data_IF_392786959612
#
_entry.id   IF_392786959612
#
_cell.length_a   1.000
_cell.length_b   1.000
_cell.length_c   1.000
_cell.angle_alpha   90.00
_cell.angle_beta   90.00
_cell.angle_gamma   90.00
#
_symmetry.space_group_name_H-M   'P 1'
#
loop_
_entity.id
_entity.type
_entity.pdbx_description
1 polymer ?
#
# COMPACT_ATOMS: atom_id res chain seq x y z
N UNK A 1 -16.11 -39.54 2.95
CA UNK A 1 -15.66 -38.18 2.96
C UNK A 1 -15.82 -37.10 4.17
N UNK A 2 -14.84 -36.96 4.86
CA UNK A 2 -14.29 -36.04 5.60
C UNK A 2 -12.69 -36.09 5.65
N UNK A 3 -12.56 -34.74 5.27
CA UNK A 3 -11.43 -34.34 4.79
C UNK A 3 -10.37 -34.26 6.34
N UNK A 4 -9.94 -35.20 6.74
CA UNK A 4 -9.11 -34.75 7.72
C UNK A 4 -8.11 -33.96 7.88
N UNK A 5 -8.08 -33.09 8.53
CA UNK A 5 -6.70 -32.07 8.80
C UNK A 5 -5.69 -32.86 8.82
N UNK A 6 -4.92 -33.38 8.05
CA UNK A 6 -3.57 -33.54 8.19
C UNK A 6 -2.78 -32.30 8.32
N UNK A 7 -2.13 -32.56 9.73
CA UNK A 7 -0.90 -30.96 10.06
C UNK A 7 0.22 -31.22 8.48
N UNK A 8 -0.40 -30.41 7.41
CA UNK A 8 0.62 -30.04 6.93
C UNK A 8 2.04 -29.07 7.79
N UNK A 9 3.18 -29.82 7.98
CA UNK A 9 4.22 -29.44 8.26
C UNK A 9 5.03 -29.59 6.61
N UNK A 10 5.07 -28.60 6.03
CA UNK A 10 6.77 -27.84 5.41
C UNK A 10 8.01 -28.24 5.64
N UNK A 11 8.71 -28.98 5.30
CA UNK A 11 10.24 -29.32 5.71
C UNK A 11 10.91 -28.36 4.75
N UNK A 12 12.00 -27.91 4.84
CA UNK A 12 12.91 -27.49 3.91
C UNK A 12 13.81 -28.90 3.65
N UNK A 13 14.14 -29.21 2.36
CA UNK A 13 15.64 -30.00 1.98
C UNK A 13 16.49 -29.12 2.73
N UNK A 14 17.45 -30.06 3.10
CA UNK A 14 18.89 -29.63 3.36
C UNK A 14 19.81 -30.36 3.15
N UNK A 15 20.66 -30.45 1.83
CA UNK A 15 21.96 -31.07 2.28
C UNK A 15 22.71 -29.91 0.67
N UNK A 16 23.91 -30.02 0.84
CA UNK A 16 24.89 -28.87 -0.34
C UNK A 16 25.12 -29.59 -0.93
N UNK A 17 24.86 -31.06 -1.31
CA UNK A 17 25.18 -32.01 -2.57
C UNK A 17 23.68 -32.52 -3.20
N UNK A 18 23.32 -31.53 -4.21
CA UNK A 18 22.16 -31.86 -5.30
C UNK A 18 21.94 -33.43 -5.37
N UNK A 19 22.81 -34.42 -4.97
CA UNK A 19 22.52 -35.63 -5.41
C UNK A 19 22.34 -36.68 -3.83
N UNK A 20 22.05 -35.70 -2.39
CA UNK A 20 21.52 -36.47 -1.00
C UNK A 20 20.28 -35.67 -1.16
N UNK A 21 19.91 -36.86 -0.92
CA UNK A 21 17.95 -36.15 -0.44
C UNK A 21 18.05 -36.56 0.79
N UNK A 22 17.97 -35.42 1.34
CA UNK A 22 17.84 -35.58 2.82
C UNK A 22 16.85 -34.24 3.46
N UNK A 23 15.76 -34.55 4.32
CA UNK A 23 15.27 -33.56 5.01
C UNK A 23 15.11 -33.77 6.30
N UNK A 24 15.80 -32.77 7.06
CA UNK A 24 15.43 -32.28 8.38
C UNK A 24 14.06 -32.64 8.98
N UNK A 25 13.78 -32.85 9.98
CA UNK A 25 12.33 -32.29 11.01
C UNK A 25 12.85 -32.41 12.66
N UNK A 26 12.12 -31.31 13.68
CA UNK A 26 12.17 -31.90 14.66
C UNK A 26 11.42 -32.80 14.95
N UNK A 27 11.82 -33.53 16.08
CA UNK A 27 11.27 -34.72 16.75
C UNK A 27 9.75 -34.65 17.38
N UNK A 28 8.55 -35.14 16.41
CA UNK A 28 7.21 -35.21 16.19
C UNK A 28 7.18 -35.17 18.09
N UNK A 29 6.21 -33.73 18.52
CA UNK A 29 5.83 -34.07 20.36
C UNK A 29 4.97 -35.32 20.58
N UNK A 30 5.31 -35.66 21.46
CA UNK A 30 5.04 -37.22 22.17
C UNK A 30 3.67 -37.59 22.03
N UNK A 31 2.83 -36.39 22.09
CA UNK A 31 1.20 -36.30 22.60
C UNK A 31 0.70 -36.14 21.16
N UNK A 32 1.47 -36.03 19.88
CA UNK A 32 0.87 -36.36 18.54
C UNK A 32 0.91 -37.43 17.81
N UNK A 33 -0.24 -38.56 17.57
CA UNK A 33 0.13 -39.88 17.39
C UNK A 33 -0.98 -39.66 16.00
N UNK A 34 -0.89 -38.89 14.99
CA UNK A 34 -1.58 -39.03 13.72
C UNK A 34 -0.39 -38.96 12.45
N UNK A 35 -0.77 -39.84 11.51
CA UNK A 35 -0.10 -40.08 10.63
C UNK A 35 0.19 -38.30 10.43
N UNK A 36 1.84 -38.07 10.23
CA UNK A 36 2.46 -36.81 9.41
C UNK A 36 2.85 -37.03 8.03
N UNK A 37 2.58 -35.98 7.24
CA UNK A 37 2.90 -35.92 5.72
C UNK A 37 4.10 -34.89 5.78
N UNK A 38 5.07 -35.07 5.73
CA UNK A 38 6.20 -34.21 4.84
C UNK A 38 6.23 -33.67 3.79
N UNK A 39 6.34 -32.43 3.81
CA UNK A 39 6.44 -32.22 2.05
C UNK A 39 7.85 -31.29 2.37
N UNK A 40 8.51 -32.25 1.16
CA UNK A 40 10.06 -31.23 0.83
C UNK A 40 9.70 -31.02 -0.47
N UNK A 41 10.25 -29.16 -0.19
CA UNK A 41 10.03 -28.38 -1.29
C UNK A 41 11.83 -28.08 -1.83
N UNK A 42 12.13 -28.55 -3.12
CA UNK A 42 13.26 -28.31 -3.63
C UNK A 42 13.77 -26.82 -4.55
N UNK A 43 12.68 -25.87 -4.25
CA UNK A 43 12.57 -25.19 -5.32
C UNK A 43 13.43 -23.98 -4.33
N UNK A 44 14.28 -23.35 -5.11
CA UNK A 44 15.45 -22.30 -4.84
C UNK A 44 14.04 -21.20 -4.36
N UNK A 45 14.76 -20.44 -3.40
CA UNK A 45 14.31 -19.49 -2.45
C UNK A 45 14.63 -18.14 -3.31
N UNK A 46 13.51 -17.41 -3.14
CA UNK A 46 13.58 -15.92 -3.76
C UNK A 46 12.66 -15.16 -2.35
N UNK A 47 13.80 -14.65 -1.24
CA UNK A 47 13.05 -13.29 -0.98
C UNK A 47 12.61 -12.10 -1.42
N UNK A 48 11.09 -12.14 -0.74
CA UNK A 48 10.61 -10.80 -1.15
C UNK A 48 10.32 -9.98 -0.60
N UNK A 49 11.59 -8.96 -0.43
CA UNK A 49 11.18 -7.84 0.63
C UNK A 49 10.32 -6.60 -0.14
N UNK A 50 9.11 -6.84 0.93
CA UNK A 50 8.12 -5.76 1.08
C UNK A 50 8.61 -4.41 1.58
N UNK A 51 8.37 -3.18 0.85
CA UNK A 51 8.62 -2.09 1.70
C UNK A 51 6.97 -0.83 1.61
N UNK A 52 6.59 -0.72 2.78
CA UNK A 52 5.53 -0.12 2.68
C UNK A 52 5.47 1.79 2.76
N UNK A 53 4.29 1.73 2.23
CA UNK A 53 4.32 3.37 1.94
C UNK A 53 4.59 4.23 3.16
N UNK A 54 3.89 6.16 3.00
CA UNK A 54 3.82 6.72 4.19
C UNK A 54 2.98 5.89 5.62
N UNK A 55 3.34 5.97 6.82
CA UNK A 55 2.31 6.12 7.82
C UNK A 55 2.36 3.99 7.30
N UNK A 56 2.52 3.38 6.58
CA UNK A 56 2.62 1.98 6.86
C UNK A 56 3.00 1.31 7.41
N UNK A 57 4.10 1.58 8.25
CA UNK A 57 4.78 0.86 9.62
C UNK A 57 3.97 1.48 11.00
N UNK A 58 3.60 0.51 11.80
CA UNK A 58 3.20 0.26 13.19
C UNK A 58 5.02 0.94 13.89
N UNK A 59 4.49 2.37 14.57
CA UNK A 59 5.68 2.89 15.37
C UNK A 59 5.46 2.88 16.55
N UNK A 60 6.46 2.19 17.60
CA UNK A 60 6.65 2.99 19.10
C UNK A 60 7.40 3.99 19.85
N UNK A 61 7.19 4.33 21.12
CA UNK A 61 8.11 5.36 21.53
C UNK A 61 9.05 5.15 22.52
N UNK A 62 10.60 5.26 22.32
CA UNK A 62 11.60 4.88 23.13
C UNK A 62 11.65 5.45 24.50
N UNK A 63 11.38 6.94 24.60
CA UNK A 63 11.27 7.95 25.59
C UNK A 63 9.86 7.35 25.99
N UNK A 64 8.98 7.27 25.16
CA UNK A 64 7.18 6.62 26.36
C UNK A 64 7.51 4.82 26.87
N UNK A 65 8.28 5.00 27.15
CA UNK A 65 8.23 3.43 28.04
C UNK A 65 8.37 2.30 26.82
N UNK A 66 8.12 2.71 25.41
CA UNK A 66 8.18 2.02 24.29
C UNK A 66 6.43 1.33 23.75
N UNK A 67 5.77 2.65 24.24
CA UNK A 67 4.33 2.93 23.71
C UNK A 67 4.16 2.35 22.97
N UNK A 68 3.31 2.10 21.99
CA UNK A 68 2.49 2.89 20.34
C UNK A 68 2.23 3.57 20.48
N UNK A 69 3.13 4.52 19.41
CA UNK A 69 2.28 6.06 19.33
C UNK A 69 1.61 5.87 17.84
N UNK A 70 1.80 5.35 16.91
CA UNK A 70 1.46 4.88 15.73
C UNK A 70 1.00 3.47 15.24
N UNK A 71 -0.10 2.96 15.54
CA UNK A 71 -0.59 1.45 15.03
C UNK A 71 -1.89 1.80 14.33
N UNK A 72 -2.26 2.28 12.90
CA UNK A 72 -3.37 2.29 12.45
C UNK A 72 -4.28 0.55 12.43
N UNK A 73 -5.87 0.90 12.54
CA UNK A 73 -6.40 0.14 13.04
C UNK A 73 -6.20 -1.52 12.85
N UNK A 74 -5.17 -2.01 13.01
CA UNK A 74 -4.71 -3.66 12.68
C UNK A 74 -5.93 -4.27 13.92
N UNK A 75 -5.81 -3.96 15.30
CA UNK A 75 -6.79 -4.27 16.07
C UNK A 75 -7.56 -3.29 16.49
N UNK A 76 -8.60 -3.91 16.80
CA UNK A 76 -10.09 -2.82 17.15
C UNK A 76 -9.62 -2.37 18.49
N UNK A 77 -9.12 -3.37 19.31
CA UNK A 77 -8.73 -2.38 20.36
C UNK A 77 -7.31 -1.17 20.42
N UNK A 78 -6.04 -1.85 19.94
CA UNK A 78 -4.83 -0.89 20.18
C UNK A 78 -4.65 0.21 19.00
N UNK A 79 -5.17 0.10 18.13
CA UNK A 79 -5.43 0.90 17.25
C UNK A 79 -6.63 1.80 17.31
N UNK A 80 -7.61 1.74 17.90
CA UNK A 80 -8.85 2.50 18.07
C UNK A 80 -8.09 3.23 19.30
N UNK A 81 -7.71 2.52 20.12
CA UNK A 81 -6.92 3.25 21.71
C UNK A 81 -6.08 4.61 21.04
N UNK A 82 -4.87 4.03 20.64
CA UNK A 82 -4.26 5.11 19.57
C UNK A 82 -4.80 6.19 18.91
N UNK A 83 -5.73 5.96 18.39
CA UNK A 83 -6.84 6.57 17.78
C UNK A 83 -7.82 7.87 18.60
N UNK A 84 -7.83 7.34 19.82
CA UNK A 84 -8.78 8.18 20.43
C UNK A 84 -7.92 8.76 21.40
N UNK A 85 -7.07 8.57 22.13
CA UNK A 85 -5.60 9.09 22.78
C UNK A 85 -4.98 10.02 22.08
N UNK A 86 -5.15 10.11 20.87
CA UNK A 86 -4.59 11.45 19.94
C UNK A 86 -5.82 12.58 19.82
N UNK A 87 -6.95 12.26 19.69
CA UNK A 87 -7.89 12.96 20.01
C UNK A 87 -8.00 14.13 21.06
N UNK A 88 -7.47 13.95 22.34
CA UNK A 88 -7.36 15.39 22.86
C UNK A 88 -5.88 15.32 23.12
N UNK A 89 -4.99 15.07 22.25
CA UNK A 89 -3.69 15.67 22.28
C UNK A 89 -3.72 16.64 21.46
N UNK A 90 -2.98 18.10 21.63
CA UNK A 90 -2.40 18.85 20.74
C UNK A 90 -1.76 18.99 19.96
N UNK A 91 -0.89 19.82 18.85
CA UNK A 91 0.18 19.85 17.73
C UNK A 91 1.20 19.67 18.86
N UNK A 92 1.70 20.04 19.97
CA UNK A 92 3.04 20.32 20.64
C UNK A 92 3.22 18.88 20.83
N UNK A 93 1.93 18.23 21.68
CA UNK A 93 2.21 16.67 22.47
C UNK A 93 2.06 15.55 20.96
N UNK A 94 1.29 15.66 20.10
CA UNK A 94 1.75 15.11 19.02
C UNK A 94 3.08 15.25 18.06
N UNK A 95 3.82 16.10 17.72
CA UNK A 95 5.18 16.46 17.73
C UNK A 95 6.24 15.57 18.23
N UNK A 96 6.01 15.98 19.74
CA UNK A 96 6.96 15.19 20.70
C UNK A 96 7.08 13.54 20.33
N UNK A 97 5.85 13.20 20.62
CA UNK A 97 5.34 11.60 20.35
C UNK A 97 5.47 11.14 19.08
N UNK A 98 5.37 11.74 18.12
CA UNK A 98 5.89 11.71 16.90
C UNK A 98 7.31 12.12 16.48
N UNK A 99 8.39 11.84 17.20
CA UNK A 99 9.75 12.33 16.97
C UNK A 99 10.50 11.64 16.33
N UNK A 100 10.91 11.96 15.10
CA UNK A 100 11.40 10.72 14.49
C UNK A 100 12.98 9.88 15.26
N UNK A 101 13.59 10.81 16.04
CA UNK A 101 14.85 9.89 16.60
C UNK A 101 14.54 9.48 18.12
N UNK A 102 13.26 9.32 18.91
CA UNK A 102 12.52 8.55 19.77
C UNK A 102 11.69 7.66 18.92
N UNK A 103 11.30 7.42 18.10
CA UNK A 103 10.73 6.62 17.64
C UNK A 103 11.05 5.63 16.86
N UNK A 104 10.75 3.72 16.92
CA UNK A 104 11.28 2.96 15.85
C UNK A 104 9.97 1.91 15.67
N UNK A 105 10.17 1.16 14.70
CA UNK A 105 9.49 0.22 14.33
C UNK A 105 8.92 -0.72 15.35
N UNK A 106 7.95 -0.89 15.50
CA UNK A 106 6.88 -1.90 16.34
C UNK A 106 6.11 -2.93 15.41
N UNK A 107 6.99 -4.05 16.40
CA UNK A 107 6.37 -5.48 15.73
C UNK A 107 5.80 -6.28 16.40
N UNK A 108 5.44 -5.74 17.54
CA UNK A 108 4.32 -5.93 18.23
C UNK A 108 2.23 -6.52 17.44
N UNK A 109 2.76 -5.84 16.22
CA UNK A 109 1.18 -5.46 15.19
C UNK A 109 0.94 -7.05 14.85
N UNK A 110 -0.76 -6.61 14.81
CA UNK A 110 -1.67 -7.92 14.35
C UNK A 110 -1.03 -8.67 13.05
N UNK A 111 -0.71 -9.80 13.23
CA UNK A 111 -0.73 -10.85 11.90
C UNK A 111 -1.97 -11.57 11.56
N UNK A 112 -3.16 -10.48 11.03
CA UNK A 112 -4.11 -11.00 10.23
C UNK A 112 -3.92 -12.55 9.63
N UNK A 113 -3.75 -13.62 9.79
CA UNK A 113 -3.58 -14.60 9.09
C UNK A 113 -4.23 -15.48 7.91
N UNK A 114 -3.50 -14.79 6.71
CA UNK A 114 -4.25 -14.71 5.62
C UNK A 114 -3.98 -16.54 5.23
N UNK A 115 -5.24 -16.42 4.48
CA UNK A 115 -5.35 -17.86 4.37
C UNK A 115 -4.67 -18.50 3.32
N UNK A 116 -4.25 -19.80 3.82
CA UNK A 116 -3.80 -21.19 3.19
C UNK A 116 -2.37 -21.29 2.84
N UNK A 117 -0.91 -20.70 3.59
CA UNK A 117 0.21 -21.18 3.23
C UNK A 117 0.89 -21.46 3.87
N UNK A 118 0.97 -20.59 5.65
CA UNK A 118 1.77 -20.62 6.39
C UNK A 118 1.27 -20.41 7.75
N UNK A 119 2.35 -20.67 8.62
CA UNK A 119 1.60 -20.32 9.90
C UNK A 119 2.27 -19.66 10.63
N UNK A 120 1.18 -18.76 11.44
CA UNK A 120 1.75 -17.54 11.94
C UNK A 120 3.13 -17.10 12.34
N UNK A 121 3.91 -18.20 13.52
CA UNK A 121 5.24 -18.50 13.40
C UNK A 121 6.09 -17.65 12.61
N UNK A 122 5.70 -18.33 11.49
CA UNK A 122 6.63 -17.84 10.41
C UNK A 122 6.47 -16.47 9.70
N UNK A 123 5.09 -16.04 9.55
CA UNK A 123 4.93 -14.51 9.25
C UNK A 123 5.47 -13.78 10.24
N UNK A 124 5.34 -14.23 11.31
CA UNK A 124 5.82 -13.14 12.86
C UNK A 124 7.91 -12.70 12.58
N UNK A 125 8.48 -14.32 12.22
CA UNK A 125 9.83 -14.58 11.45
C UNK A 125 9.65 -13.31 10.58
N UNK A 126 8.86 -13.31 9.78
CA UNK A 126 8.98 -12.40 8.23
C UNK A 126 8.53 -11.31 8.73
N UNK A 127 8.31 -10.27 10.23
CA UNK A 127 8.38 -9.15 10.13
C UNK A 127 6.81 -8.64 9.63
N UNK A 128 5.78 -9.27 9.68
CA UNK A 128 4.38 -9.07 9.09
C UNK A 128 3.84 -8.40 10.26
N UNK A 129 4.44 -8.41 11.55
CA UNK A 129 4.00 -7.49 12.88
C UNK A 129 4.13 -5.96 12.70
N UNK A 130 5.21 -5.98 11.38
CA UNK A 130 5.58 -4.37 11.57
C UNK A 130 4.45 -3.47 10.72
N UNK A 131 4.03 -3.93 9.79
CA UNK A 131 3.55 -3.04 8.88
C UNK A 131 1.76 -3.08 8.86
N UNK A 132 1.00 -2.46 8.32
CA UNK A 132 -0.45 -2.12 8.27
C UNK A 132 -1.68 -3.16 7.93
N UNK A 133 -1.27 -4.19 8.63
CA UNK A 133 -1.79 -5.83 8.49
C UNK A 133 -3.10 -5.39 7.42
N UNK A 134 -4.25 -4.75 7.46
CA UNK A 134 -5.25 -4.57 6.77
C UNK A 134 -4.86 -4.07 5.41
N UNK A 135 -4.04 -3.45 5.57
CA UNK A 135 -3.63 -2.89 4.03
C UNK A 135 -2.38 -3.80 3.15
N UNK A 136 -1.72 -4.15 3.62
CA UNK A 136 -0.31 -4.75 2.92
C UNK A 136 -0.81 -6.36 2.81
N UNK A 137 -1.42 -6.95 4.52
CA UNK A 137 -1.54 -8.64 4.52
C UNK A 137 -2.44 -9.44 3.02
N UNK A 138 -3.14 -8.74 2.78
CA UNK A 138 -3.73 -9.31 2.08
C UNK A 138 -3.02 -9.24 0.39
N UNK A 139 -2.75 -8.03 0.03
CA UNK A 139 -1.57 -8.68 -1.09
C UNK A 139 -0.51 -8.98 -0.92
N UNK A 140 0.39 -9.46 0.45
CA UNK A 140 1.95 -10.11 0.17
C UNK A 140 1.03 -11.66 0.38
N UNK A 141 0.02 -11.72 0.98
CA UNK A 141 -0.64 -13.51 0.86
C UNK A 141 -0.71 -13.65 -0.17
N UNK A 142 -1.60 -12.99 -1.25
CA UNK A 142 -2.39 -12.91 -2.28
C UNK A 142 -0.50 -12.99 -3.36
N UNK A 143 0.11 -12.16 -3.19
CA UNK A 143 1.33 -12.27 -3.91
C UNK A 143 2.12 -13.52 -3.89
N UNK A 144 2.59 -14.15 -2.56
CA UNK A 144 3.04 -15.08 -1.93
C UNK A 144 2.29 -16.40 -2.58
N UNK A 145 1.40 -16.65 -2.41
CA UNK A 145 0.36 -17.53 -3.42
C UNK A 145 0.17 -18.07 -4.14
N UNK A 146 0.19 -16.56 -5.23
CA UNK A 146 -0.21 -16.63 -6.74
C UNK A 146 1.56 -17.72 -7.20
N UNK A 147 2.59 -16.81 -6.70
CA UNK A 147 4.09 -17.33 -7.21
C UNK A 147 4.35 -18.32 -6.80
N UNK A 148 3.79 -18.99 -5.37
CA UNK A 148 4.60 -20.30 -5.20
C UNK A 148 3.31 -21.22 -5.91
N UNK A 149 1.74 -21.24 -6.45
CA UNK A 149 1.20 -21.70 -7.13
C UNK A 149 0.84 -21.33 -8.69
N UNK A 150 1.65 -21.77 -9.41
CA UNK A 150 1.36 -21.30 -11.21
C UNK A 150 0.71 -22.37 -11.84
N UNK A 151 0.56 -23.94 -11.29
CA UNK A 151 0.36 -24.80 -12.08
C UNK A 151 -0.37 -25.51 -10.66
N UNK A 152 -1.48 -26.35 -10.84
CA UNK A 152 -2.23 -27.35 -10.32
C UNK A 152 -1.40 -28.06 -9.40
N UNK A 153 -2.23 -29.01 -8.50
CA UNK A 153 -1.32 -30.07 -7.92
C UNK A 153 -1.58 -31.22 -8.95
N UNK A 154 -0.70 -32.45 -8.97
CA UNK A 154 -0.47 -33.52 -10.33
C UNK A 154 -2.06 -33.98 -10.09
N UNK A 155 -2.41 -33.77 -11.64
CA UNK A 155 -4.00 -34.68 -11.87
C UNK A 155 -3.11 -35.80 -11.94
N UNK A 156 -4.47 -37.04 -12.02
CA UNK A 156 -3.72 -38.19 -12.55
C UNK A 156 -3.77 -38.05 -14.27
N UNK A 157 -4.40 -37.33 -14.84
CA UNK A 157 -4.15 -37.19 -16.29
C UNK A 157 -2.71 -36.61 -16.53
N UNK A 158 -2.01 -36.34 -15.77
CA UNK A 158 -0.61 -36.04 -16.35
C UNK A 158 -0.38 -34.15 -17.00
N UNK A 159 -1.58 -33.81 -17.07
CA UNK A 159 -1.80 -32.69 -17.00
C UNK A 159 -1.87 -31.76 -16.23
N UNK A 160 -1.08 -30.48 -15.72
CA UNK A 160 -0.74 -29.56 -15.00
C UNK A 160 -1.58 -27.68 -15.38
N UNK A 161 -2.46 -28.07 -15.24
CA UNK A 161 -3.77 -26.82 -15.43
C UNK A 161 -3.06 -25.27 -14.87
N UNK A 162 -2.66 -24.52 -15.74
CA UNK A 162 -2.32 -23.05 -14.82
C UNK A 162 -3.96 -22.98 -13.92
N UNK A 163 -3.38 -21.85 -12.93
CA UNK A 163 -4.66 -21.64 -11.86
C UNK A 163 -3.96 -20.39 -11.60
N UNK A 164 -4.60 -19.39 -10.46
CA UNK A 164 -4.49 -18.38 -10.01
C UNK A 164 -4.04 -17.02 -11.05
N UNK A 165 -5.47 -17.55 -12.47
CA UNK A 165 -5.21 -16.30 -13.02
C UNK A 165 -4.23 -16.43 -14.57
N UNK A 166 -3.13 -17.41 -14.12
CA UNK A 166 -2.00 -16.80 -14.97
C UNK A 166 -2.39 -17.42 -16.33
N UNK A 167 -3.41 -18.01 -16.94
CA UNK A 167 -3.57 -18.06 -18.09
C UNK A 167 -4.27 -16.82 -18.50
N UNK A 168 -4.70 -16.00 -17.75
CA UNK A 168 -5.34 -14.37 -18.09
C UNK A 168 -3.77 -13.57 -18.80
N UNK A 169 -2.63 -13.89 -17.52
CA UNK A 169 -1.75 -13.00 -17.41
C UNK A 169 -0.73 -13.38 -19.02
N UNK A 170 -0.73 -14.48 -19.23
CA UNK A 170 -0.47 -15.03 -20.35
C UNK A 170 -0.42 -14.04 -21.47
N UNK A 171 -1.95 -13.81 -21.61
CA UNK A 171 -2.71 -13.50 -22.80
C UNK A 171 -2.90 -11.38 -22.57
N UNK A 172 -2.15 -11.33 -21.59
CA UNK A 172 -2.66 -9.68 -21.42
C UNK A 172 -1.82 -9.16 -22.26
N UNK A 173 -2.02 -8.25 -23.05
CA UNK A 173 -1.36 -7.33 -24.01
C UNK A 173 -0.91 -6.11 -23.08
N UNK A 174 0.59 -5.97 -22.88
CA UNK A 174 1.40 -4.94 -22.04
C UNK A 174 0.68 -3.35 -22.13
N UNK A 175 0.33 -3.29 -23.58
CA UNK A 175 -0.13 -2.22 -24.16
C UNK A 175 -1.72 -1.76 -22.76
N UNK A 176 -2.53 -2.72 -22.45
CA UNK A 176 -3.72 -2.45 -22.03
C UNK A 176 -3.47 -1.95 -20.42
N UNK A 177 -1.81 -2.24 -20.34
CA UNK A 177 -2.03 -2.54 -18.83
C UNK A 177 -0.69 -0.91 -18.84
N UNK A 178 -0.86 -0.16 -20.07
CA UNK A 178 0.06 0.90 -19.57
C UNK A 178 1.26 0.76 -19.78
N UNK A 179 2.31 -0.21 -19.98
CA UNK A 179 3.42 -0.42 -19.81
C UNK A 179 4.09 -0.08 -21.18
N UNK A 180 4.16 1.12 -21.41
CA UNK A 180 4.19 1.95 -22.42
C UNK A 180 5.49 3.10 -21.59
N UNK A 181 6.86 3.09 -22.66
CA UNK A 181 7.84 4.59 -22.10
C UNK A 181 7.14 5.75 -22.59
N UNK A 182 8.08 6.48 -22.27
CA UNK A 182 7.25 8.18 -22.17
C UNK A 182 7.08 8.35 -23.81
N UNK A 183 8.08 7.55 -24.91
CA UNK A 183 7.69 7.47 -26.09
C UNK A 183 7.22 6.48 -26.78
N UNK A 184 5.89 6.57 -26.12
CA UNK A 184 4.89 5.13 -26.36
C UNK A 184 5.16 3.34 -27.04
N UNK A 185 6.76 3.12 -26.93
CA UNK A 185 7.39 2.05 -26.70
C UNK A 185 6.93 0.95 -25.62
N UNK A 186 6.79 -0.34 -25.51
CA UNK A 186 6.27 -1.65 -25.17
C UNK A 186 7.76 -1.17 -23.95
N UNK A 187 7.42 -0.90 -22.53
CA UNK A 187 8.83 -1.60 -21.15
C UNK A 187 9.35 -3.15 -21.83
N UNK A 188 7.99 -3.83 -21.52
CA UNK A 188 8.59 -5.38 -21.48
C UNK A 188 7.77 -6.29 -23.16
N UNK A 189 8.26 -6.69 -23.23
CA UNK A 189 6.81 -8.09 -23.79
C UNK A 189 5.78 -8.35 -23.02
N UNK A 190 5.26 -9.35 -23.41
CA UNK A 190 4.42 -10.34 -22.64
C UNK A 190 4.64 -11.36 -22.15
N UNK A 191 4.25 -11.90 -20.95
CA UNK A 191 4.85 -12.66 -20.21
C UNK A 191 4.58 -14.26 -21.32
N UNK A 192 6.36 -14.61 -21.33
CA UNK A 192 5.74 -16.09 -22.16
C UNK A 192 5.67 -17.82 -21.20
N UNK A 193 5.09 -18.60 -21.58
CA UNK A 193 4.92 -19.72 -21.16
C UNK A 193 6.39 -20.31 -20.36
N UNK A 194 7.34 -20.02 -21.27
CA UNK A 194 8.56 -20.49 -20.71
C UNK A 194 9.10 -19.51 -19.69
N UNK A 195 9.02 -18.60 -19.14
CA UNK A 195 8.86 -17.44 -18.43
C UNK A 195 8.53 -17.93 -16.93
N UNK A 196 6.76 -18.58 -17.41
CA UNK A 196 6.13 -18.94 -16.23
C UNK A 196 6.73 -20.55 -16.29
N UNK A 197 7.36 -21.31 -16.37
CA UNK A 197 7.75 -22.70 -16.22
C UNK A 197 9.12 -22.33 -15.81
N UNK A 198 10.01 -21.36 -15.99
CA UNK A 198 10.98 -21.22 -15.08
C UNK A 198 10.77 -20.26 -13.85
N UNK A 199 9.55 -20.08 -13.45
CA UNK A 199 8.97 -19.32 -12.38
C UNK A 199 9.06 -20.58 -11.28
N UNK A 200 8.62 -21.96 -12.00
CA UNK A 200 8.12 -23.13 -11.02
C UNK A 200 9.27 -23.78 -10.20
N UNK A 201 10.78 -23.45 -10.76
CA UNK A 201 11.89 -23.53 -9.96
C UNK A 201 12.39 -22.65 -8.78
N UNK A 202 11.38 -21.67 -8.50
CA UNK A 202 11.71 -20.71 -7.67
C UNK A 202 10.66 -21.12 -6.22
N UNK A 203 10.74 -20.83 -5.22
CA UNK A 203 9.66 -20.49 -3.91
C UNK A 203 10.00 -19.38 -3.65
N UNK A 204 8.74 -18.34 -3.62
CA UNK A 204 8.88 -17.53 -2.94
C UNK A 204 8.62 -16.67 -1.73
N UNK A 205 9.09 -16.31 -0.96
CA UNK A 205 9.09 -15.44 0.31
C UNK A 205 8.88 -14.62 0.65
N UNK A 206 7.58 -13.84 1.47
CA UNK A 206 7.53 -12.73 1.06
C UNK A 206 7.41 -11.92 2.34
N UNK A 207 8.46 -11.05 2.68
CA UNK A 207 9.05 -10.55 4.15
C UNK A 207 8.83 -8.75 4.50
N UNK A 208 8.26 -8.79 5.14
CA UNK A 208 7.89 -7.49 5.63
C UNK A 208 9.37 -6.06 5.58
N UNK A 209 9.56 -5.33 5.43
CA UNK A 209 10.52 -4.08 5.37
C UNK A 209 9.99 -2.78 6.35
N UNK A 210 9.55 -3.35 7.40
CA UNK A 210 9.32 -1.92 8.34
C UNK A 210 10.21 -1.32 8.82
N UNK A 211 9.94 0.38 8.11
CA UNK A 211 10.73 1.24 8.18
C UNK A 211 10.08 2.52 9.07
N UNK A 212 10.95 2.93 9.65
CA UNK A 212 10.43 4.40 10.90
C UNK A 212 10.30 5.53 9.54
N UNK A 213 8.92 5.74 9.58
CA UNK A 213 8.22 6.74 8.00
C UNK A 213 8.17 8.33 8.58
N UNK A 214 8.91 8.44 9.73
CA UNK A 214 8.90 9.84 10.44
C UNK A 214 10.72 10.41 9.94
N UNK A 215 11.70 9.22 9.70
CA UNK A 215 13.12 9.33 9.65
C UNK A 215 13.29 9.91 8.03
N UNK A 216 14.35 10.18 7.70
CA UNK A 216 14.94 10.66 5.98
C UNK A 216 14.67 9.19 5.36
N UNK A 217 14.15 9.14 4.34
CA UNK A 217 14.23 8.23 3.50
C UNK A 217 15.40 7.58 3.43
N UNK A 218 16.66 8.18 3.57
CA UNK A 218 18.43 7.94 3.67
C UNK A 218 18.39 7.23 4.79
N UNK A 219 17.85 7.33 6.44
CA UNK A 219 18.04 6.77 7.87
C UNK A 219 17.63 5.62 6.98
N UNK A 220 16.40 5.01 6.74
CA UNK A 220 14.87 4.25 6.35
C UNK A 220 15.92 3.15 5.31
N UNK A 221 16.79 3.78 4.64
CA UNK A 221 17.15 2.92 3.65
C UNK A 221 18.07 2.37 4.17
N UNK A 222 19.44 2.84 5.26
CA UNK A 222 20.71 1.67 5.87
C UNK A 222 19.74 1.34 6.77
N UNK A 223 18.54 0.91 7.69
CA UNK A 223 17.73 0.26 8.44
C UNK A 223 17.13 -1.12 7.22
N UNK A 224 17.23 -1.11 5.95
CA UNK A 224 16.59 -1.72 5.33
C UNK A 224 17.89 -2.54 4.53
N UNK A 225 18.53 -2.14 4.10
CA UNK A 225 20.25 -2.76 4.04
C UNK A 225 20.42 -3.72 4.84
N UNK A 226 20.42 -3.31 6.47
CA UNK A 226 20.53 -4.42 7.78
C UNK A 226 19.41 -5.31 7.52
N UNK A 227 18.55 -5.00 6.94
CA UNK A 227 17.01 -5.92 7.03
C UNK A 227 17.65 -7.42 5.92
N UNK A 228 17.96 -6.13 4.72
CA UNK A 228 18.47 -7.29 3.32
C UNK A 228 19.41 -8.14 3.98
N UNK A 229 20.52 -7.79 4.79
CA UNK A 229 21.23 -8.55 5.35
C UNK A 229 20.95 -9.81 6.61
N UNK A 230 20.38 -9.44 7.39
CA UNK A 230 19.11 -10.36 8.21
C UNK A 230 18.87 -11.61 7.26
N UNK A 231 17.79 -10.83 6.34
CA UNK A 231 16.99 -11.60 5.46
C UNK A 231 17.74 -12.75 4.93
N UNK A 232 19.10 -12.38 4.27
CA UNK A 232 20.07 -13.06 3.19
C UNK A 232 20.21 -13.91 4.76
N UNK A 233 20.83 -13.99 5.67
CA UNK A 233 21.43 -14.73 7.19
C UNK A 233 20.71 -15.34 7.34
N UNK A 234 19.37 -15.15 7.39
CA UNK A 234 18.55 -16.33 7.98
C UNK A 234 18.44 -17.78 6.67
N UNK A 235 18.55 -17.44 5.32
CA UNK A 235 18.63 -18.65 4.46
C UNK A 235 20.31 -19.27 4.51
N UNK A 236 21.00 -18.15 4.97
CA UNK A 236 22.42 -18.84 4.73
C UNK A 236 23.07 -20.02 5.82
N UNK A 237 22.13 -20.08 6.79
CA UNK A 237 21.93 -21.14 7.52
C UNK A 237 21.97 -22.50 6.73
N UNK A 238 20.66 -22.71 5.94
CA UNK A 238 19.83 -23.73 5.71
C UNK A 238 19.58 -24.09 3.83
N UNK A 239 20.88 -23.78 3.32
CA UNK A 239 20.60 -23.94 1.32
C UNK A 239 19.45 -24.76 0.89
N UNK A 240 19.09 -23.23 -0.11
CA UNK A 240 18.47 -23.61 -1.12
C UNK A 240 17.89 -21.87 -1.79
N UNK A 241 18.04 -20.92 -1.18
CA UNK A 241 17.65 -18.96 -0.79
C UNK A 241 18.92 -18.39 -2.29
N UNK A 242 18.61 -17.86 -3.14
CA UNK A 242 19.16 -17.22 -4.16
C UNK A 242 19.75 -16.15 -2.42
N UNK A 243 21.31 -15.93 -2.87
CA UNK A 243 22.02 -14.80 -2.49
C UNK A 243 21.77 -13.37 -2.33
N UNK A 244 20.24 -13.17 -3.25
CA UNK A 244 19.26 -12.22 -3.51
C UNK A 244 18.23 -11.94 -3.32
N UNK A 245 17.70 -10.86 -2.78
CA UNK A 245 16.26 -10.19 -2.61
C UNK A 245 15.39 -9.35 -3.59
N UNK A 246 14.55 -9.83 -4.04
CA UNK A 246 13.45 -9.00 -4.92
C UNK A 246 12.70 -7.96 -3.81
N UNK A 247 12.68 -6.91 -4.30
CA UNK A 247 11.94 -5.77 -3.51
C UNK A 247 10.96 -5.40 -4.50
N UNK A 248 9.81 -5.02 -3.83
CA UNK A 248 8.57 -4.48 -3.88
C UNK A 248 7.90 -3.89 -2.68
N UNK A 249 7.84 -2.35 -3.37
CA UNK A 249 7.42 -1.02 -2.70
C UNK A 249 6.48 -0.39 -3.22
N UNK A 250 5.48 0.35 -2.10
CA UNK A 250 4.39 0.41 -2.37
C UNK A 250 4.48 1.98 -1.66
N UNK A 251 4.32 3.42 -2.84
CA UNK A 251 4.25 4.50 -2.39
C UNK A 251 5.61 5.38 -1.97
N UNK A 252 6.03 5.64 -1.20
CA UNK A 252 6.94 6.11 -0.16
C UNK A 252 8.17 5.56 -0.30
N UNK A 253 7.53 3.81 0.01
CA UNK A 253 8.75 2.97 0.21
C UNK A 253 9.76 2.77 -1.05
N UNK A 254 8.99 3.19 -1.80
CA UNK A 254 9.76 2.96 -3.40
C UNK A 254 11.15 4.83 -3.51
N UNK A 255 10.53 5.46 -2.63
CA UNK A 255 11.75 6.38 -2.51
C UNK A 255 12.99 6.06 -1.50
N UNK A 256 12.51 5.04 -0.64
CA UNK A 256 13.37 4.29 0.23
C UNK A 256 14.34 3.29 -0.30
N UNK A 257 13.49 2.84 -1.05
CA UNK A 257 14.50 2.17 -2.14
C UNK A 257 15.35 2.05 -3.44
N UNK A 258 14.92 3.35 -3.76
CA UNK A 258 15.88 4.47 -4.19
C UNK A 258 16.90 4.67 -3.98
N UNK A 259 16.39 5.10 -2.25
CA UNK A 259 17.85 5.51 -1.70
C UNK A 259 18.74 4.58 -0.95
N UNK A 260 18.44 3.76 -1.15
CA UNK A 260 18.93 2.40 -0.67
C UNK A 260 19.73 2.43 -1.84
N UNK A 261 19.81 1.63 -3.29
CA UNK A 261 20.10 1.36 -4.26
C UNK A 261 21.28 2.80 -4.38
N UNK A 262 20.94 3.85 -4.23
CA UNK A 262 21.80 5.09 -4.41
C UNK A 262 22.95 4.58 -3.38
N UNK A 263 22.91 4.24 -2.05
CA UNK A 263 23.93 4.16 -0.99
C UNK A 263 24.36 3.38 -1.46
N UNK A 264 23.95 2.47 -1.89
CA UNK A 264 24.89 0.85 -1.80
C UNK A 264 26.23 1.08 -2.60
N UNK A 265 27.05 0.18 -1.97
CA UNK A 265 28.44 0.33 -2.59
C UNK A 265 28.30 -1.13 -3.68
N UNK A 266 28.79 -1.10 -5.04
CA UNK A 266 28.60 -2.12 -6.48
C UNK A 266 28.34 -3.29 -5.50
N UNK A 267 29.40 -3.77 -4.70
CA UNK A 267 29.22 -5.36 -3.84
C UNK A 267 27.79 -5.07 -2.71
N UNK A 268 27.03 -4.55 -2.69
CA UNK A 268 26.02 -4.49 -1.62
C UNK A 268 25.06 -4.80 -3.02
N UNK A 269 25.22 -3.22 -4.23
CA UNK A 269 23.75 -3.86 -5.42
C UNK A 269 23.57 -5.30 -6.04
N UNK A 270 24.50 -5.99 -5.51
CA UNK A 270 24.39 -7.60 -6.02
C UNK A 270 23.39 -8.48 -5.16
N UNK A 271 22.84 -7.57 -3.98
CA UNK A 271 22.59 -8.80 -3.43
C UNK A 271 20.78 -8.37 -3.44
N UNK A 272 20.36 -7.42 -4.69
CA UNK A 272 19.32 -6.73 -5.19
C UNK A 272 18.93 -7.49 -6.40
N UNK A 273 18.22 -8.28 -6.27
CA UNK A 273 17.77 -8.83 -7.80
C UNK A 273 16.96 -7.83 -8.85
N UNK A 274 16.23 -6.91 -8.48
CA UNK A 274 15.15 -5.95 -8.80
C UNK A 274 14.45 -5.31 -7.98
N UNK A 275 13.59 -4.52 -8.51
CA UNK A 275 13.14 -3.30 -8.02
C UNK A 275 11.34 -3.17 -7.99
N UNK A 276 10.71 -3.80 -8.04
CA UNK A 276 8.97 -3.18 -7.98
C UNK A 276 8.11 -1.94 -7.92
N UNK A 277 8.03 -1.02 -8.50
CA UNK A 277 7.65 0.09 -7.93
C UNK A 277 6.01 0.13 -7.43
N UNK A 278 5.39 0.18 -6.82
CA UNK A 278 3.75 0.59 -6.83
C UNK A 278 3.43 2.16 -6.51
N UNK A 279 2.61 2.81 -7.06
CA UNK A 279 2.51 4.14 -6.81
C UNK A 279 3.36 5.40 -6.43
N UNK A 280 4.48 5.05 -6.46
CA UNK A 280 5.78 5.86 -6.23
C UNK A 280 5.71 6.96 -6.04
N UNK A 281 5.84 8.16 -5.12
CA UNK A 281 5.98 9.24 -5.47
C UNK A 281 7.29 9.86 -5.75
N UNK A 282 7.43 9.76 -7.20
CA UNK A 282 9.09 9.37 -7.59
C UNK A 282 9.34 11.11 -7.51
N UNK A 283 8.39 12.13 -7.85
CA UNK A 283 8.67 13.74 -8.14
C UNK A 283 8.45 14.18 -6.75
N UNK A 284 7.68 13.43 -5.27
CA UNK A 284 6.92 13.72 -4.35
C UNK A 284 5.31 14.11 -4.87
N UNK A 285 4.91 14.74 -3.99
CA UNK A 285 2.97 14.88 -4.29
C UNK A 285 2.66 16.00 -3.39
N UNK A 286 1.72 17.00 -4.87
CA UNK A 286 1.22 18.33 -4.39
C UNK A 286 0.24 18.06 -3.11
N UNK A 287 0.26 16.82 -2.63
CA UNK A 287 -0.83 16.39 -1.92
C UNK A 287 -0.37 16.81 -0.56
N UNK A 288 0.94 16.55 -0.27
CA UNK A 288 1.86 17.01 1.15
C UNK A 288 1.85 18.51 1.87
N UNK A 289 1.71 19.58 0.62
CA UNK A 289 1.61 20.93 0.76
C UNK A 289 0.05 20.99 1.01
N UNK A 290 -0.99 20.58 0.47
CA UNK A 290 -2.54 20.55 0.36
C UNK A 290 -2.63 19.80 2.35
N UNK A 291 -1.93 18.91 2.62
CA UNK A 291 -2.30 18.69 4.15
C UNK A 291 -1.38 19.87 4.91
N UNK A 292 -0.78 19.73 5.16
CA UNK A 292 0.25 20.97 5.64
C UNK A 292 -0.54 21.99 5.91
N UNK A 293 -1.33 22.51 4.86
CA UNK A 293 -2.21 23.62 4.86
C UNK A 293 -3.82 23.61 5.68
N UNK A 294 -4.50 21.97 5.10
CA UNK A 294 -5.64 22.42 5.16
C UNK A 294 -6.24 21.15 6.61
N UNK A 295 -4.86 19.99 6.69
CA UNK A 295 -4.99 19.05 7.96
C UNK A 295 -5.12 17.78 6.66
N UNK A 296 -4.77 16.78 7.51
CA UNK A 296 -5.42 15.20 6.62
C UNK A 296 -6.43 14.58 6.96
N UNK A 297 -7.24 14.23 6.02
CA UNK A 297 -8.36 13.52 5.54
C UNK A 297 -8.73 11.91 6.56
N UNK A 298 -9.17 11.61 6.85
CA UNK A 298 -9.22 9.76 7.34
C UNK A 298 -8.51 9.68 8.41
N UNK A 299 -8.36 8.20 8.72
CA UNK A 299 -7.92 7.97 10.11
C UNK A 299 -6.04 8.64 10.05
N UNK A 300 -5.52 8.90 9.20
CA UNK A 300 -4.16 9.83 9.48
C UNK A 300 -4.26 10.90 10.07
N UNK A 301 -5.23 11.72 10.14
CA UNK A 301 -5.74 12.58 10.46
C UNK A 301 -6.05 12.92 11.94
N UNK A 302 -6.42 11.70 12.20
CA UNK A 302 -6.25 11.78 13.83
C UNK A 302 -5.43 12.04 14.71
N UNK A 303 -4.42 11.47 14.39
CA UNK A 303 -2.62 11.23 14.77
C UNK A 303 -2.09 12.37 14.31
N UNK A 304 -1.78 12.55 13.20
CA UNK A 304 -0.69 13.63 12.50
C UNK A 304 -1.62 14.87 12.49
N UNK A 305 -2.64 14.99 12.02
CA UNK A 305 -3.30 16.19 12.26
C UNK A 305 -4.39 16.38 11.43
N UNK A 306 -5.90 17.32 12.13
CA UNK A 306 -6.82 17.41 10.99
C UNK A 306 -6.34 18.62 10.84
N UNK A 307 -5.96 19.91 10.94
CA UNK A 307 -5.51 21.18 10.94
C UNK A 307 -4.46 21.34 10.18
N UNK A 308 -4.01 22.78 9.58
CA UNK A 308 -2.55 22.96 9.88
C UNK A 308 -1.69 23.06 11.12
N UNK A 309 -2.27 23.08 11.55
CA UNK A 309 -1.44 23.38 12.95
C UNK A 309 -0.71 22.52 13.24
N UNK A 310 -1.45 21.39 14.00
CA UNK A 310 -1.23 19.64 13.71
C UNK A 310 -0.48 19.14 13.14
N UNK A 311 -0.88 19.24 11.68
CA UNK A 311 -0.11 18.40 10.84
C UNK A 311 1.60 19.14 10.42
N UNK A 312 1.35 20.81 10.69
CA UNK A 312 2.60 21.27 10.33
C UNK A 312 3.54 21.13 11.55
N UNK A 313 3.34 20.99 12.50
CA UNK A 313 4.09 20.73 13.63
C UNK A 313 4.71 19.14 13.66
N UNK A 314 3.95 18.01 13.10
CA UNK A 314 4.62 16.76 13.07
C UNK A 314 5.21 16.42 11.79
N UNK A 315 5.00 17.08 10.72
CA UNK A 315 5.71 16.88 9.86
C UNK A 315 6.55 17.87 9.30
N UNK A 316 6.73 19.07 9.63
CA UNK A 316 7.44 20.05 9.19
C UNK A 316 8.92 19.74 10.42
N UNK A 317 9.06 19.05 11.23
CA UNK A 317 10.19 18.23 12.16
C UNK A 317 10.72 17.32 11.43
N UNK A 318 10.05 16.39 11.20
CA UNK A 318 10.90 15.16 10.42
C UNK A 318 10.47 15.18 9.56
N UNK A 319 12.32 14.44 8.54
CA UNK A 319 12.52 15.09 7.42
C UNK A 319 11.42 14.08 6.20
N UNK A 320 10.91 13.21 6.70
CA UNK A 320 9.76 12.31 5.90
C UNK A 320 9.05 13.03 5.21
N UNK A 321 8.09 13.82 5.89
CA UNK A 321 7.23 15.15 4.97
C UNK A 321 7.90 15.51 4.30
N UNK A 322 8.66 16.60 4.36
CA UNK A 322 9.79 16.51 2.92
C UNK A 322 10.13 16.17 2.28
N UNK A 323 10.43 15.04 2.30
CA UNK A 323 10.84 13.95 1.10
C UNK A 323 9.63 13.55 0.12
N UNK A 324 8.93 13.62 0.65
CA UNK A 324 7.37 13.68 0.18
C UNK A 324 6.59 14.92 -0.55
N UNK A 325 7.86 15.73 0.19
CA UNK A 325 6.97 17.46 -1.29
C UNK A 325 7.80 17.53 -2.72
N UNK A 326 6.86 17.72 -3.21
CA UNK A 326 7.20 17.87 -4.65
C UNK A 326 8.98 19.09 -5.12
N UNK A 327 9.85 17.63 -5.53
CA UNK A 327 11.09 17.97 -5.92
C UNK A 327 10.66 19.60 -7.29
N UNK A 328 11.93 20.31 -7.53
CA UNK A 328 11.32 21.26 -8.21
C UNK A 328 11.49 20.99 -9.98
N UNK A 329 10.27 21.15 -10.44
CA UNK A 329 9.83 20.46 -11.46
C UNK A 329 9.59 22.19 -11.94
N UNK A 330 9.77 22.48 -13.38
CA UNK A 330 9.98 23.16 -14.04
C UNK A 330 7.82 23.71 -14.93
N UNK A 331 7.37 23.27 -13.99
CA UNK A 331 6.26 23.68 -13.91
C UNK A 331 5.18 24.19 -12.54
N UNK A 332 4.70 25.09 -12.95
CA UNK A 332 3.68 25.34 -11.51
C UNK A 332 2.79 25.40 -11.43
N UNK A 333 2.72 24.25 -10.27
CA UNK A 333 2.18 22.98 -9.44
C UNK A 333 0.63 24.01 -8.63
N UNK A 334 1.43 24.99 -7.82
CA UNK A 334 0.88 25.86 -7.10
C UNK A 334 -0.04 27.00 -8.35
N UNK A 335 -1.17 27.32 -8.01
CA UNK A 335 -2.21 28.62 -8.33
C UNK A 335 -2.76 29.05 -7.83
N UNK A 336 -2.59 30.55 -7.76
CA UNK A 336 -3.51 31.42 -6.76
C UNK A 336 -4.17 32.09 -7.74
N UNK A 337 -5.44 32.06 -7.45
CA UNK A 337 -6.78 32.41 -8.41
C UNK A 337 -7.41 33.63 -7.64
N UNK A 338 -7.30 34.48 -7.96
CA UNK A 338 -8.76 35.76 -7.66
C UNK A 338 -10.31 34.95 -8.25
N UNK A 339 -10.66 34.27 -8.68
CA UNK A 339 -11.76 33.92 -8.83
C UNK A 339 -11.38 32.59 -9.76
N UNK A 340 -13.06 31.82 -9.88
CA UNK A 340 -12.82 30.23 -10.71
C UNK A 340 -11.83 30.63 -11.42
N UNK A 341 -11.20 29.62 -12.07
CA UNK A 341 -10.54 29.12 -13.37
C UNK A 341 -9.55 30.70 -13.69
N UNK A 342 -9.49 31.86 -12.76
CA UNK A 342 -8.37 33.02 -12.90
C UNK A 342 -6.86 33.00 -12.44
N UNK A 343 -6.20 32.59 -12.67
CA UNK A 343 -4.69 32.73 -12.37
C UNK A 343 -4.02 33.97 -12.17
N UNK A 344 -4.38 34.32 -11.09
CA UNK A 344 -3.05 35.40 -10.59
C UNK A 344 -2.19 35.33 -11.48
N UNK A 345 -1.52 36.48 -12.24
CA UNK A 345 -0.13 36.83 -12.97
C UNK A 345 0.60 37.52 -11.98
N UNK A 346 1.92 37.06 -11.57
CA UNK A 346 2.98 37.62 -10.93
C UNK A 346 3.61 38.87 -11.62
N UNK A 347 3.30 39.86 -11.55
CA UNK A 347 4.05 40.59 -11.73
C UNK A 347 5.26 41.96 -11.08
N UNK A 348 5.97 42.54 -11.50
CA UNK A 348 7.09 43.61 -10.83
C UNK A 348 6.52 44.47 -9.87
N UNK A 349 5.31 44.47 -9.31
CA UNK A 349 4.44 45.67 -8.80
C UNK A 349 3.39 44.19 -8.15
N UNK A 350 3.07 43.15 -8.03
CA UNK A 350 2.39 42.35 -7.11
C UNK A 350 2.04 41.47 -7.97
N UNK A 351 0.88 40.65 -7.36
CA UNK A 351 -0.07 39.56 -7.87
C UNK A 351 -1.45 40.52 -8.72
N UNK A 352 -1.46 40.56 -10.08
CA UNK A 352 -2.49 40.85 -11.19
C UNK A 352 -3.57 40.00 -11.41
N UNK A 353 -5.23 40.43 -11.18
CA UNK A 353 -5.83 39.51 -11.94
C UNK A 353 -5.83 40.02 -13.84
N UNK A 354 -5.80 38.56 -14.44
CA UNK A 354 -6.11 38.98 -16.02
C UNK A 354 -7.06 39.51 -16.11
N UNK A 355 -7.24 41.45 -16.26
CA UNK A 355 -8.40 41.81 -16.41
C UNK A 355 -9.09 41.27 -18.27
N UNK A 356 -10.02 40.31 -18.02
CA UNK A 356 -10.83 40.31 -19.64
C UNK A 356 -11.05 38.44 -19.15
N UNK A 357 -12.44 37.98 -18.76
CA UNK A 357 -13.06 37.33 -19.08
C UNK A 357 -14.53 37.41 -17.90
N UNK A 358 -15.61 37.98 -17.87
CA UNK A 358 -16.41 38.29 -17.20
C UNK A 358 -17.24 36.81 -17.42
N UNK A 359 -17.60 36.28 -16.58
CA UNK A 359 -18.26 34.75 -16.79
C UNK A 359 -19.62 35.43 -17.47
N UNK A 360 -19.98 34.86 -18.38
CA UNK A 360 -21.18 35.51 -18.65
C UNK A 360 -22.66 34.77 -18.23
N UNK A 361 -23.16 35.30 -16.64
CA UNK A 361 -24.02 34.51 -16.11
C UNK A 361 -25.32 34.88 -16.73
N UNK A 362 -25.75 33.69 -17.37
CA UNK A 362 -27.16 34.44 -18.04
C UNK A 362 -28.08 34.58 -17.59
N UNK A 363 -28.40 35.70 -16.93
CA UNK A 363 -29.53 36.07 -16.28
C UNK A 363 -30.85 36.37 -17.65
N UNK A 364 -31.66 35.75 -17.70
CA UNK A 364 -32.90 35.71 -18.26
C UNK A 364 -33.49 36.44 -17.49
N UNK A 365 -33.31 37.89 -17.98
CA UNK A 365 -34.63 39.21 -17.33
C UNK A 365 -35.42 39.20 -18.50
N UNK A 366 -36.78 39.02 -18.37
CA UNK A 366 -37.82 39.46 -19.37
C UNK A 366 -37.53 40.59 -19.66
N UNK A 367 -37.54 40.60 -21.39
CA UNK A 367 -38.43 41.85 -21.63
C UNK A 367 -39.62 42.32 -21.55
N UNK A 368 -40.15 43.59 -21.35
CA UNK A 368 -41.20 44.44 -21.33
C UNK A 368 -41.17 45.12 -22.53
N UNK A 369 -42.16 44.29 -23.02
CA UNK A 369 -42.36 45.21 -24.09
C UNK A 369 -43.74 45.94 -24.43
N UNK A 370 -44.34 47.39 -23.71
CA UNK A 370 -45.39 47.56 -23.66
C UNK A 370 -45.94 47.91 -25.31
N UNK A 371 -47.38 47.57 -25.29
CA UNK A 371 -48.13 48.13 -25.99
C UNK A 371 -49.71 47.95 -25.62
N UNK A 372 -50.58 49.26 -24.82
CA UNK A 372 -52.06 49.33 -25.43
C UNK A 372 -53.31 48.07 -25.22
N UNK A 373 -53.74 48.44 -24.80
CA UNK A 373 -55.77 47.72 -24.48
C UNK A 373 -56.41 47.51 -25.66
N UNK A 374 -57.41 46.61 -25.12
CA UNK A 374 -58.51 46.25 -24.75
C UNK A 374 -59.37 44.61 -24.36
N UNK A 375 -60.21 44.90 -22.87
CA UNK A 375 -60.97 44.33 -23.16
C UNK A 375 -61.86 43.43 -23.78
N UNK A 376 -62.61 42.42 -24.07
CA UNK A 376 -63.42 42.02 -23.03
C UNK A 376 -63.82 40.83 -22.32
N UNK A 377 -65.01 40.75 -21.35
CA UNK A 377 -65.66 39.36 -20.90
C UNK A 377 -65.79 38.21 -22.06
N UNK A 378 -65.67 37.00 -21.42
CA UNK A 378 -66.78 36.06 -21.36
C UNK A 378 -66.59 34.46 -20.55
N UNK A 379 -66.67 34.44 -19.73
CA UNK A 379 -67.61 33.19 -19.26
C UNK A 379 -67.61 31.51 -20.29
N UNK A 380 -66.72 30.97 -19.55
CA UNK A 380 -67.96 29.65 -19.03
C UNK A 380 -66.48 28.28 -18.49
N UNK A 381 -66.78 27.85 -17.15
CA UNK A 381 -66.98 26.15 -16.77
C UNK A 381 -65.95 25.23 -17.27
N UNK A 382 -65.43 24.80 -16.06
CA UNK A 382 -65.81 23.33 -16.36
C UNK A 382 -65.31 22.65 -14.87
N UNK A 383 -66.14 21.68 -13.83
CA UNK A 383 -65.45 20.97 -12.87
C UNK A 383 -65.03 19.77 -12.95
N UNK A 384 -63.80 19.43 -12.05
CA UNK A 384 -64.13 17.77 -11.70
C UNK A 384 -62.85 17.15 -11.74
N UNK A 385 -62.27 17.32 -10.69
CA UNK A 385 -61.06 15.87 -9.86
C UNK A 385 -61.77 15.19 -9.21
N UNK A 386 -60.96 13.72 -9.28
CA UNK A 386 -61.28 13.08 -8.20
C UNK A 386 -59.97 12.48 -7.43
N UNK A 387 -60.29 11.96 -6.16
CA UNK A 387 -58.68 12.06 -5.05
C UNK A 387 -58.97 10.38 -5.38
N UNK A 388 -58.06 9.89 -5.13
CA UNK A 388 -57.52 8.44 -4.75
C UNK A 388 -56.19 8.67 -3.55
N UNK A 389 -57.05 7.28 -2.55
CA UNK A 389 -56.75 7.57 -1.35
C UNK A 389 -55.26 6.77 -1.20
N UNK A 390 -54.86 7.01 0.47
CA UNK A 390 -53.82 6.37 0.88
C UNK A 390 -54.35 4.50 1.09
N UNK A 391 -53.63 3.73 1.31
CA UNK A 391 -53.76 2.51 2.30
C UNK A 391 -52.74 2.44 3.27
N UNK A 392 -53.13 1.81 4.49
CA UNK A 392 -52.32 1.41 5.63
C UNK A 392 -52.56 -0.36 5.64
N UNK A 393 -51.49 -0.64 5.99
CA UNK A 393 -51.41 -2.09 6.41
C UNK A 393 -51.71 -2.06 8.06
N UNK A 394 -52.13 -3.17 8.00
CA UNK A 394 -52.02 -4.15 9.54
C UNK A 394 -52.25 -5.23 9.64
N UNK A 395 -51.97 -6.18 10.49
CA UNK A 395 -51.34 -7.29 10.74
C UNK A 395 -52.10 -8.74 10.76
N UNK A 396 -52.07 -10.00 10.25
CA UNK A 396 -52.18 -11.02 11.13
C UNK A 396 -50.58 -12.26 11.14
#
# INVERSE_FOLDING_TARGET
>A
MSDELSVRCVASAQDEDPAKDAAYWQLTPKNQCDTVTIFVDRRKIIPVLFLPGIMGTNLKNKKLGGDPVWSPPNNIFSGIVTLLEYLGKNASRRAAELDPDATQVDDGGTINNAPLLESHEAQHIRHWGEIYSKCYHPFMARLQSRLNRVYSEHTFSGKRPLVNNWEEMLKHDPLLSGQVTQKGALVKPCLTQAELDHINHFRFEVWAGGYNWLQSNAKSAEAIERRIDEIIGFYKEGLLATKKVLIITHSMGGLVARALVQQLKDEAQNKILGVIHGAMPANGAAETYANMRQGIKGLMGYVVGKDAEQVTACWAMPKAGWNCCLSAADTAWRKHSACPGCILKKTATGNTCPRGIIPMMKFTKRKNGTASSPLPMKRKSLKNKPRLKRMRKKPG
#
